data_IF_943865163061
#
_entry.id   IF_943865163061
#
_cell.length_a   1.000
_cell.length_b   1.000
_cell.length_c   1.000
_cell.angle_alpha   90.00
_cell.angle_beta   90.00
_cell.angle_gamma   90.00
#
_symmetry.space_group_name_H-M   'P 1'
#
loop_
_entity.id
_entity.type
_entity.pdbx_description
1 polymer ?
#
# COMPACT_ATOMS: atom_id res chain seq x y z
N UNK A 1 8.65 -30.04 -22.45
CA UNK A 1 9.39 -28.76 -21.52
C UNK A 1 8.63 -27.78 -20.94
N UNK A 2 8.66 -27.94 -19.63
CA UNK A 2 7.78 -26.28 -19.07
C UNK A 2 8.16 -25.29 -19.05
N UNK A 3 7.19 -24.24 -19.66
CA UNK A 3 7.29 -23.12 -19.86
C UNK A 3 6.49 -21.78 -19.05
N UNK A 4 6.97 -21.46 -17.97
CA UNK A 4 6.11 -20.74 -17.36
C UNK A 4 5.48 -19.66 -17.74
N UNK A 5 5.60 -18.91 -18.92
CA UNK A 5 5.05 -17.84 -19.48
C UNK A 5 3.56 -18.49 -20.48
N UNK A 6 3.60 -19.40 -20.48
CA UNK A 6 2.18 -20.10 -21.43
C UNK A 6 1.19 -20.46 -19.73
N UNK A 7 1.17 -19.77 -18.90
CA UNK A 7 0.57 -20.08 -17.62
C UNK A 7 0.22 -18.83 -17.26
N UNK A 8 0.85 -17.69 -17.81
CA UNK A 8 1.15 -16.10 -17.01
C UNK A 8 -0.24 -15.41 -18.09
N UNK A 9 -0.83 -14.70 -17.72
CA UNK A 9 -1.83 -13.91 -18.51
C UNK A 9 -1.38 -13.11 -19.00
N UNK A 10 -1.52 -12.64 -20.35
CA UNK A 10 -1.02 -11.81 -21.19
C UNK A 10 -1.12 -10.02 -20.67
N UNK A 11 -1.82 -10.00 -19.96
CA UNK A 11 -2.03 -8.73 -19.04
C UNK A 11 -0.56 -8.26 -18.84
N UNK A 12 -0.57 -9.64 -17.80
CA UNK A 12 0.48 -9.39 -16.72
C UNK A 12 1.71 -9.25 -17.04
N UNK A 13 1.84 -10.06 -18.46
CA UNK A 13 3.00 -10.01 -19.24
C UNK A 13 3.63 -8.40 -19.67
N UNK A 14 2.74 -7.94 -19.97
CA UNK A 14 2.48 -6.73 -20.59
C UNK A 14 2.79 -5.73 -19.67
N UNK A 15 2.28 -5.50 -18.07
CA UNK A 15 2.31 -5.03 -17.46
C UNK A 15 3.65 -3.91 -17.32
N UNK A 16 3.80 -3.03 -17.47
CA UNK A 16 4.92 -2.39 -16.69
C UNK A 16 4.43 -2.26 -15.20
N UNK A 17 5.33 -2.41 -13.91
CA UNK A 17 5.18 -2.54 -12.75
C UNK A 17 5.37 -0.97 -11.91
N UNK A 18 4.78 -0.85 -11.26
CA UNK A 18 4.73 0.64 -10.55
C UNK A 18 6.02 0.56 -10.00
N UNK A 19 6.82 1.60 -10.04
CA UNK A 19 7.69 2.47 -9.84
C UNK A 19 7.66 3.21 -8.52
N UNK A 20 8.00 2.96 -7.10
CA UNK A 20 7.91 4.15 -6.44
C UNK A 20 9.64 4.83 -6.02
N UNK A 21 9.28 6.40 -6.20
CA UNK A 21 10.39 7.59 -5.75
C UNK A 21 11.67 6.36 -4.84
N UNK A 22 11.10 5.32 -3.73
CA UNK A 22 12.35 4.97 -2.97
C UNK A 22 12.90 3.77 -4.43
N UNK A 23 12.59 2.96 -5.05
CA UNK A 23 12.74 1.91 -5.53
C UNK A 23 13.64 2.66 -6.58
N UNK A 24 13.53 3.70 -6.94
CA UNK A 24 14.30 4.58 -8.23
C UNK A 24 15.61 5.40 -7.61
N UNK A 25 15.65 5.12 -6.14
CA UNK A 25 16.50 6.42 -5.53
C UNK A 25 17.44 5.32 -4.85
N UNK A 26 19.47 5.31 -5.52
CA UNK A 26 20.34 4.46 -5.37
C UNK A 26 20.65 4.78 -4.11
N UNK A 27 20.67 5.77 -3.10
CA UNK A 27 21.57 6.46 -2.72
C UNK A 27 20.74 6.20 -0.79
N UNK A 28 21.81 6.69 0.06
CA UNK A 28 21.17 6.63 1.20
C UNK A 28 20.71 7.74 1.54
N UNK A 29 19.01 7.97 2.24
CA UNK A 29 18.81 9.35 2.24
C UNK A 29 18.81 9.13 3.92
N UNK A 30 19.19 10.65 5.03
CA UNK A 30 18.93 10.57 6.21
C UNK A 30 17.69 10.83 6.75
N UNK A 31 16.93 11.94 5.98
CA UNK A 31 15.70 11.73 6.25
C UNK A 31 14.33 11.74 4.69
N UNK A 32 13.45 10.61 4.97
CA UNK A 32 12.74 10.43 3.85
C UNK A 32 11.13 11.33 4.31
N UNK A 33 11.21 12.34 3.04
CA UNK A 33 10.08 12.90 2.48
C UNK A 33 8.95 13.21 1.43
N UNK A 34 9.07 11.91 1.11
CA UNK A 34 9.04 11.34 -0.21
C UNK A 34 7.32 10.41 -0.50
N UNK A 35 7.28 10.09 0.65
CA UNK A 35 5.87 8.96 0.55
C UNK A 35 4.49 9.52 1.47
N UNK A 36 4.83 10.49 1.53
CA UNK A 36 3.68 10.85 2.97
C UNK A 36 3.41 10.26 4.26
N UNK A 37 4.16 9.54 4.83
CA UNK A 37 4.23 8.39 5.49
C UNK A 37 3.96 9.55 7.33
N UNK A 38 3.67 8.90 8.55
CA UNK A 38 3.48 9.33 9.64
C UNK A 38 4.88 9.05 10.42
N UNK A 39 5.22 10.08 10.45
CA UNK A 39 6.86 9.33 11.25
C UNK A 39 6.69 8.93 13.03
N UNK A 40 5.41 8.34 13.13
CA UNK A 40 5.10 8.28 14.22
C UNK A 40 3.97 6.53 13.71
N UNK A 41 4.71 5.41 15.43
CA UNK A 41 3.70 4.29 15.57
C UNK A 41 4.45 3.04 16.73
N UNK A 42 3.89 2.01 16.90
CA UNK A 42 4.25 0.97 17.61
C UNK A 42 3.72 -0.23 17.03
N UNK A 43 2.28 0.03 16.82
CA UNK A 43 1.91 -1.64 16.57
C UNK A 43 2.08 -2.97 15.96
N UNK A 44 1.83 -3.78 16.76
CA UNK A 44 2.53 -5.11 16.50
C UNK A 44 1.49 -6.51 16.68
N UNK A 45 0.43 -5.75 16.28
CA UNK A 45 -1.02 -7.09 16.32
C UNK A 45 -1.41 -6.49 15.00
N UNK A 46 -2.59 -8.10 14.46
CA UNK A 46 -3.44 -8.01 13.66
C UNK A 46 -4.72 -6.76 13.71
N UNK A 47 -4.90 -5.73 13.16
CA UNK A 47 -6.12 -5.16 13.03
C UNK A 47 -7.56 -5.87 13.05
N UNK A 48 -8.62 -5.33 13.74
CA UNK A 48 -9.86 -5.50 13.21
C UNK A 48 -10.65 -6.10 12.13
N UNK A 49 -11.09 -6.91 11.57
CA UNK A 49 -11.30 -7.05 10.17
C UNK A 49 -12.55 -6.15 9.75
N UNK A 50 -13.33 -5.82 10.65
CA UNK A 50 -14.90 -4.92 10.39
C UNK A 50 -14.27 -3.85 10.44
N UNK A 51 -13.07 -3.15 11.27
CA UNK A 51 -12.97 -1.48 11.58
C UNK A 51 -14.16 -0.72 12.18
N UNK A 52 -15.09 -1.45 13.43
CA UNK A 52 -16.65 -0.49 13.15
C UNK A 52 -15.91 0.87 14.08
N UNK A 53 -15.33 0.78 14.96
CA UNK A 53 -14.81 2.27 15.56
C UNK A 53 -14.50 3.17 14.78
N UNK A 54 -13.35 2.83 13.65
CA UNK A 54 -12.70 3.89 12.72
C UNK A 54 -14.51 4.15 11.99
N UNK A 55 -14.55 3.41 11.24
CA UNK A 55 -15.69 3.88 10.51
C UNK A 55 -16.67 5.23 11.38
N UNK A 56 -17.25 4.46 12.62
CA UNK A 56 -17.97 5.28 13.35
C UNK A 56 -17.27 6.77 13.12
N UNK A 57 -16.20 6.88 13.59
CA UNK A 57 -15.50 8.05 13.55
C UNK A 57 -15.72 8.81 12.66
N UNK A 58 -15.28 7.80 11.29
CA UNK A 58 -14.90 8.98 9.74
C UNK A 58 -16.22 8.98 9.42
N UNK A 59 -17.34 8.46 9.68
CA UNK A 59 -18.50 9.07 9.48
C UNK A 59 -18.78 10.24 9.92
N UNK A 60 -19.11 10.32 10.88
CA UNK A 60 -19.22 11.67 11.52
C UNK A 60 -18.40 12.97 10.66
N UNK A 61 -17.34 12.89 10.31
CA UNK A 61 -16.36 13.70 9.78
C UNK A 61 -16.51 13.37 8.55
N UNK A 62 -17.05 12.60 7.83
CA UNK A 62 -17.49 12.54 6.39
C UNK A 62 -18.80 12.88 6.14
N UNK A 63 -19.57 13.07 7.12
CA UNK A 63 -20.88 13.31 7.51
C UNK A 63 -21.54 12.04 6.41
N UNK A 64 -21.31 11.05 6.46
CA UNK A 64 -22.05 9.74 5.82
C UNK A 64 -23.02 8.64 7.21
N UNK A 65 -23.58 8.19 6.36
CA UNK A 65 -23.93 7.14 7.40
C UNK A 65 -22.84 5.71 7.63
N UNK A 66 -22.84 4.95 8.84
CA UNK A 66 -22.07 3.73 9.05
C UNK A 66 -22.54 2.46 7.90
#
# INVERSE_FOLDING_TARGET
MFNLNSLIRPNIIKLEAYSSARDEFKGDAEVFLDANENPFGELNRYPDPDQLEIKKALSKIKKVDK
#
